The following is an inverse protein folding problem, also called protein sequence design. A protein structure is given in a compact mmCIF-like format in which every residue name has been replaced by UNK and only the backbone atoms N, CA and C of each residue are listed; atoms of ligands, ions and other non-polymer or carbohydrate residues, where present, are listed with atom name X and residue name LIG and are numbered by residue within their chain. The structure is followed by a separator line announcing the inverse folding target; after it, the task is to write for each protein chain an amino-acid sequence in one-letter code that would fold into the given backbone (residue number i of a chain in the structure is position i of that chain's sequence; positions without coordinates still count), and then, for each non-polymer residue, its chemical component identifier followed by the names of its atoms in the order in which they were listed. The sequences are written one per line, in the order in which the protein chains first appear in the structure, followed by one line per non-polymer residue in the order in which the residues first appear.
data_IF_592533437858
#
_entry.id   IF_592533437858
#
_cell.length_a   1.000
_cell.length_b   1.000
_cell.length_c   1.000
_cell.angle_alpha   90.00
_cell.angle_beta   90.00
_cell.angle_gamma   90.00
#
_symmetry.space_group_name_H-M   'P 1'
#
loop_
_entity.id
_entity.type
_entity.pdbx_description
1 polymer ?
#
# COMPACT_ATOMS: atom_id res chain seq x y z
N UNK A 1 15.11 3.15 -21.95
CA UNK A 1 14.85 3.89 -20.67
C UNK A 1 13.71 3.08 -20.29
N UNK A 2 13.80 1.57 -19.79
CA UNK A 2 13.35 0.66 -18.84
C UNK A 2 12.27 1.70 -17.91
N UNK A 3 10.78 0.97 -17.97
CA UNK A 3 9.87 2.04 -17.53
C UNK A 3 9.74 1.50 -15.94
N UNK A 4 10.04 2.63 -15.11
CA UNK A 4 10.00 2.65 -14.12
C UNK A 4 8.45 1.69 -13.64
N UNK A 5 8.12 0.99 -12.97
CA UNK A 5 6.83 0.62 -12.64
C UNK A 5 5.81 1.82 -12.57
N UNK A 6 4.73 1.60 -13.18
CA UNK A 6 3.84 3.16 -12.78
C UNK A 6 2.53 2.04 -12.99
N UNK A 7 1.80 2.93 -12.01
CA UNK A 7 0.04 2.83 -11.90
C UNK A 7 -0.57 2.99 -13.66
N UNK A 8 -2.26 2.84 -13.85
CA UNK A 8 -2.67 2.50 -14.70
C UNK A 8 -3.09 3.92 -14.38
N UNK A 9 -4.10 4.60 -15.44
CA UNK A 9 -4.68 5.91 -15.39
C UNK A 9 -5.82 5.75 -14.56
N UNK A 10 -6.30 4.45 -14.31
CA UNK A 10 -7.64 4.85 -12.95
C UNK A 10 -7.29 4.37 -11.50
N UNK A 11 -6.21 4.74 -11.18
CA UNK A 11 -6.17 4.40 -10.18
C UNK A 11 -6.21 6.22 -9.62
N UNK A 12 -6.87 5.95 -8.48
CA UNK A 12 -6.58 7.21 -7.27
C UNK A 12 -5.62 7.02 -6.22
N UNK A 13 -5.27 8.05 -5.96
CA UNK A 13 -4.57 8.48 -4.80
C UNK A 13 -5.21 9.37 -3.78
N UNK A 14 -5.16 8.75 -2.55
CA UNK A 14 -5.32 9.56 -1.08
C UNK A 14 -4.19 9.80 0.09
N UNK A 15 -4.18 10.54 0.68
CA UNK A 15 -3.66 10.59 1.99
C UNK A 15 -4.34 10.49 3.00
N UNK A 16 -3.73 8.92 3.65
CA UNK A 16 -4.06 8.76 5.12
C UNK A 16 -3.45 9.02 6.17
N UNK A 17 -3.77 10.01 7.38
CA UNK A 17 -3.01 10.90 8.40
C UNK A 17 -3.56 9.45 9.96
N UNK A 18 -2.33 8.64 10.06
CA UNK A 18 -2.82 7.81 11.19
C UNK A 18 -1.23 7.30 11.74
N UNK A 19 -0.92 7.03 13.25
CA UNK A 19 0.17 6.78 13.95
C UNK A 19 1.19 7.33 13.78
N UNK A 20 0.83 8.91 13.32
CA UNK A 20 1.92 9.79 13.31
C UNK A 20 2.84 10.08 12.02
N UNK A 21 2.10 9.20 11.37
CA UNK A 21 2.51 8.93 9.68
C UNK A 21 1.11 9.87 8.34
N UNK A 22 2.04 9.80 7.51
CA UNK A 22 0.50 10.69 6.08
C UNK A 22 0.71 9.57 5.26
N UNK A 23 0.37 8.87 5.06
CA UNK A 23 1.02 7.76 4.05
C UNK A 23 -0.05 7.95 2.57
N UNK A 24 0.75 7.92 1.59
CA UNK A 24 0.20 7.55 0.28
C UNK A 24 -0.53 6.64 -0.14
N UNK A 25 -2.00 6.41 -0.20
CA UNK A 25 -2.74 5.59 -0.74
C UNK A 25 -2.94 5.39 -2.12
N UNK A 26 -3.19 4.41 -2.90
CA UNK A 26 -3.33 3.77 -4.13
C UNK A 26 -4.66 2.92 -4.30
N UNK A 27 -5.57 3.39 -4.70
CA UNK A 27 -6.74 2.39 -4.58
C UNK A 27 -7.18 2.38 -6.24
N UNK A 28 -7.82 1.45 -6.84
CA UNK A 28 -8.69 1.02 -8.31
C UNK A 28 -9.00 -0.46 -8.22
N UNK A 29 -10.07 -0.32 -8.52
CA UNK A 29 -10.51 -1.64 -9.14
C UNK A 29 -12.03 -2.08 -8.03
N UNK A 30 -12.73 -3.11 -8.31
CA UNK A 30 -13.57 -3.38 -7.76
C UNK A 30 -13.88 -4.71 -7.20
N UNK A 31 -14.64 -5.10 -6.11
CA UNK A 31 -14.60 -6.56 -5.44
C UNK A 31 -14.06 -6.65 -3.98
N UNK A 32 -13.46 -7.66 -4.05
CA UNK A 32 -12.89 -7.93 -2.24
C UNK A 32 -11.77 -6.84 -2.55
N UNK A 33 -11.54 -6.73 -1.27
CA UNK A 33 -10.18 -5.91 -1.13
C UNK A 33 -9.13 -7.08 -1.14
N UNK A 34 -7.91 -5.96 -2.00
CA UNK A 34 -6.68 -6.95 -1.97
C UNK A 34 -5.50 -5.88 -0.83
N UNK A 35 -4.98 -5.98 -0.02
CA UNK A 35 -4.04 -4.97 0.27
C UNK A 35 -2.72 -5.63 0.01
N UNK A 36 -1.88 -4.36 -0.70
CA UNK A 36 -0.74 -4.89 -1.11
C UNK A 36 0.35 -4.27 0.12
N UNK A 37 1.62 -4.76 0.41
CA UNK A 37 2.38 -4.34 1.38
C UNK A 37 4.11 -4.25 0.94
N UNK A 38 4.29 -3.20 -0.34
CA UNK A 38 5.61 -3.24 -0.79
C UNK A 38 6.55 -3.13 -0.14
N UNK A 39 7.71 -3.63 -0.29
CA UNK A 39 9.22 -4.08 0.37
C UNK A 39 9.53 -2.57 0.94
N UNK A 40 10.69 -2.82 1.67
CA UNK A 40 11.41 -1.79 2.09
C UNK A 40 12.32 -1.06 1.00
N UNK A 41 12.66 0.12 1.36
CA UNK A 41 12.94 1.34 0.06
C UNK A 41 11.91 1.70 -1.42
N UNK A 42 10.61 0.99 -1.42
CA UNK A 42 9.98 0.47 -2.56
C UNK A 42 8.58 1.47 -2.21
N UNK A 43 7.57 1.96 -3.23
CA UNK A 43 6.60 2.87 -3.28
C UNK A 43 5.31 1.50 -3.67
N UNK A 44 4.55 2.03 -3.26
CA UNK A 44 2.65 1.10 -3.76
C UNK A 44 2.98 0.76 -5.01
N UNK A 45 3.96 1.65 -6.13
CA UNK A 45 3.74 0.98 -7.65
C UNK A 45 4.74 -0.36 -7.56
N UNK A 46 5.40 -0.40 -6.88
CA UNK A 46 6.04 -1.68 -6.79
C UNK A 46 4.98 -3.04 -7.53
N UNK A 47 3.84 -2.57 -6.96
CA UNK A 47 2.56 -3.95 -7.20
C UNK A 47 1.76 -3.43 -8.66
N UNK A 48 2.12 -2.03 -9.50
CA UNK A 48 1.69 -1.46 -10.06
C UNK A 48 1.03 -3.04 -11.57
N UNK A 49 1.72 -3.82 -11.82
CA UNK A 49 1.93 -5.05 -12.57
C UNK A 49 0.59 -5.67 -12.15
N UNK A 50 0.58 -5.90 -10.99
CA UNK A 50 -0.77 -6.84 -10.01
C UNK A 50 -1.85 -6.31 -10.35
N UNK A 51 -1.70 -4.78 -9.75
CA UNK A 51 -3.40 -3.76 -10.24
C UNK A 51 -3.35 -3.96 -11.59
N UNK A 52 -2.95 -3.91 -12.63
CA UNK A 52 -2.90 -4.30 -13.81
C UNK A 52 -3.76 -5.60 -14.42
N UNK A 53 -3.86 -6.77 -13.48
CA UNK A 53 -4.26 -7.79 -13.53
C UNK A 53 -5.59 -8.44 -12.90
N UNK A 54 -5.60 -7.35 -11.79
CA UNK A 54 -6.53 -7.92 -10.53
C UNK A 54 -7.77 -6.72 -10.40
N UNK A 55 -7.47 -5.54 -11.29
CA UNK A 55 -8.43 -4.82 -10.81
C UNK A 55 -9.89 -5.04 -11.74
N UNK A 56 -9.89 -6.15 -12.35
CA UNK A 56 -11.11 -6.54 -12.71
C UNK A 56 -12.34 -7.33 -11.41
N UNK A 57 -11.17 -8.11 -11.11
CA UNK A 57 -11.98 -8.43 -9.56
C UNK A 57 -11.79 -8.39 -8.59
N UNK A 58 -10.98 -7.74 -8.16
CA UNK A 58 -10.40 -6.99 -6.72
C UNK A 58 -10.86 -5.64 -6.69
N UNK A 59 -11.11 -4.88 -5.93
CA UNK A 59 -10.60 -3.85 -5.40
C UNK A 59 -8.73 -3.85 -4.40
N UNK A 60 -8.04 -3.39 -5.66
CA UNK A 60 -6.59 -3.32 -5.23
C UNK A 60 -6.42 -2.32 -4.34
N UNK A 61 -5.82 -2.32 -3.16
CA UNK A 61 -5.00 -1.23 -2.62
C UNK A 61 -3.52 -1.26 -2.38
N UNK A 62 -2.98 -0.56 -2.26
CA UNK A 62 -1.26 -0.10 -2.04
C UNK A 62 -1.09 1.12 -1.83
N UNK A 63 0.06 1.23 -0.62
CA UNK A 63 0.71 2.25 0.07
C UNK A 63 2.29 1.85 0.03
N UNK A 64 2.61 3.41 0.05
CA UNK A 64 4.20 3.81 0.33
C UNK A 64 4.08 3.46 1.89
N UNK A 65 5.30 2.40 2.66
CA UNK A 65 5.52 2.43 3.50
C UNK A 65 6.11 3.76 4.34
N UNK A 66 6.47 3.79 5.42
CA UNK A 66 7.17 4.95 6.65
C UNK A 66 8.37 4.46 5.61
N UNK A 67 9.01 5.95 5.38
CA UNK A 67 9.89 6.28 4.89
C UNK A 67 10.35 6.26 2.99
N UNK A 68 8.96 5.61 2.30
CA UNK A 68 9.28 5.85 0.97
C UNK A 68 8.18 6.53 0.13
N UNK A 69 8.62 7.00 -0.71
CA UNK A 69 7.72 8.02 -1.65
C UNK A 69 6.93 9.27 -1.05
N UNK A 70 5.97 9.02 -1.18
CA UNK A 70 5.54 10.26 -0.87
C UNK A 70 5.15 10.28 0.97
N UNK A 71 5.31 8.98 1.27
CA UNK A 71 4.99 9.09 2.97
C UNK A 71 5.86 9.67 3.75
N UNK A 72 4.35 10.59 4.22
CA UNK A 72 5.65 11.94 5.42
C UNK A 72 5.65 10.73 6.59
N UNK A 73 7.15 10.41 7.55
CA UNK A 73 7.01 10.06 8.51
C UNK A 73 8.35 10.51 9.30
N UNK A 74 7.81 10.57 10.97
CA UNK A 74 8.76 10.17 12.04
C UNK A 74 10.14 9.72 11.71
N UNK A 75 11.35 10.26 12.25
CA UNK A 75 12.68 9.63 11.93
C UNK A 75 12.65 8.55 12.58
N UNK A 76 13.98 7.88 11.65
CA UNK A 76 13.60 6.44 12.28
C UNK A 76 15.19 6.52 13.72
N UNK A 77 14.42 5.27 14.41
CA UNK A 77 13.98 4.05 13.59
C UNK A 77 12.63 3.32 13.68
N UNK A 78 12.03 2.36 12.68
CA UNK A 78 11.05 2.11 13.25
C UNK A 78 10.55 0.53 13.39
N UNK A 79 9.74 0.65 14.33
CA UNK A 79 9.61 -0.97 14.85
C UNK A 79 8.85 -1.66 13.76
N UNK A 80 8.77 -3.40 13.41
CA UNK A 80 7.64 -3.63 12.59
C UNK A 80 6.58 -3.76 13.31
N UNK A 81 6.30 -3.37 14.49
CA UNK A 81 4.96 -3.32 14.95
C UNK A 81 4.22 -1.67 14.55
N UNK A 82 5.76 -0.79 14.10
CA UNK A 82 4.76 0.29 13.25
C UNK A 82 4.40 0.16 12.39
N UNK A 83 4.78 -0.64 11.29
CA UNK A 83 4.58 -0.98 9.72
C UNK A 83 3.31 -1.92 10.43
N UNK A 84 2.98 -2.64 11.26
CA UNK A 84 1.98 -3.34 11.23
C UNK A 84 0.52 -2.60 11.72
N UNK A 85 0.78 -1.88 12.72
CA UNK A 85 0.05 -1.15 12.93
C UNK A 85 -0.43 0.22 11.71
N UNK A 86 0.11 0.88 10.68
CA UNK A 86 0.25 1.29 9.54
C UNK A 86 -0.66 0.56 8.64
N UNK A 87 -0.18 -0.17 8.47
CA UNK A 87 -1.06 -1.68 7.60
C UNK A 87 -2.32 -1.83 8.30
N UNK A 88 -2.62 -1.83 9.16
CA UNK A 88 -3.82 -2.11 10.10
C UNK A 88 -5.05 -0.85 9.95
N UNK A 89 -4.29 0.47 10.04
CA UNK A 89 -5.00 1.64 9.64
C UNK A 89 -5.63 1.74 8.36
N UNK A 90 -4.22 1.40 6.96
CA UNK A 90 -4.93 1.55 5.64
C UNK A 90 -6.12 0.57 5.54
N UNK A 91 -6.22 -0.77 6.31
CA UNK A 91 -7.44 -1.57 5.73
C UNK A 91 -8.42 -1.04 7.27
N UNK A 92 -8.40 -0.29 7.82
CA UNK A 92 -9.44 0.07 8.96
C UNK A 92 -10.25 1.39 8.38
N UNK A 93 -9.26 1.98 7.40
CA UNK A 93 -9.83 3.12 6.54
C UNK A 93 -10.98 3.14 5.58
N UNK A 94 -9.99 1.94 5.05
CA UNK A 94 -10.24 1.68 3.34
C UNK A 94 -11.08 0.08 2.98
N UNK A 95 -10.94 -0.63 3.75
CA UNK A 95 -11.58 -1.64 3.42
C UNK A 95 -12.80 -2.33 3.85
N UNK A 96 -13.83 -2.41 3.35
CA UNK A 96 -15.27 -2.32 3.75
C UNK A 96 -15.74 -3.92 4.26
N UNK A 97 -14.58 -4.36 4.77
CA UNK A 97 -14.43 -6.06 5.16
C UNK A 97 -13.32 -7.15 5.33
N UNK A 98 -13.24 -7.83 5.68
CA UNK A 98 -12.25 -9.09 5.73
C UNK A 98 -11.31 -8.43 4.79
N UNK A 99 -10.24 -8.14 4.64
CA UNK A 99 -9.02 -8.14 2.99
C UNK A 99 -8.18 -8.97 3.05
N UNK A 100 -7.75 -9.56 1.73
CA UNK A 100 -6.52 -9.65 1.64
C UNK A 100 -5.47 -9.58 1.68
N UNK A 101 -4.48 -10.10 2.19
CA UNK A 101 -2.84 -9.05 2.58
C UNK A 101 -1.91 -10.10 1.83
N UNK A 102 -1.32 -9.13 0.81
CA UNK A 102 -0.03 -9.80 0.12
C UNK A 102 1.29 -8.73 0.18
N UNK A 103 2.10 -9.24 1.41
CA UNK A 103 3.44 -8.62 1.19
C UNK A 103 4.64 -8.79 0.66
N UNK A 104 5.36 -8.48 -0.03
CA UNK A 104 6.86 -8.40 -0.09
C UNK A 104 8.01 -7.55 0.72
N UNK A 105 8.75 -8.81 0.94
CA UNK A 105 9.86 -8.70 1.62
C UNK A 105 9.92 -8.23 2.72
N UNK A 106 10.08 -6.78 3.24
CA UNK A 106 9.24 -6.03 4.55
C UNK A 106 8.06 -6.32 5.01
N UNK A 107 7.50 -6.19 3.04
CA UNK A 107 5.46 -6.29 3.70
C UNK A 107 5.27 -7.95 3.91
N UNK A 108 6.33 -8.92 3.72
CA UNK A 108 5.77 -10.26 3.90
C UNK A 108 5.85 -10.35 5.71
N UNK A 109 7.01 -9.53 6.41
CA UNK A 109 7.27 -9.32 8.01
C UNK A 109 6.10 -8.57 8.38
N UNK A 110 4.99 -7.90 7.70
CA UNK A 110 3.52 -7.17 7.93
C UNK A 110 2.92 -8.02 8.27
N UNK A 111 2.92 -9.14 6.97
CA UNK A 111 1.56 -10.05 7.33
C UNK A 111 1.36 -11.18 8.31
#
# INVERSE_FOLDING_TARGET
MGAFPSFGPGVEFHNLTANGVTMRVAIEGQGPDIVFIPGGDTTAEGYSQQFARLIDSFRCISYDPRGAGATTSPPAPWTMADYARDCAAVIDAFCDGPAIVCGLSLGGLVT
#
